data_IF_482656090829
#
_entry.id   IF_482656090829
#
_cell.length_a   1.000
_cell.length_b   1.000
_cell.length_c   1.000
_cell.angle_alpha   90.00
_cell.angle_beta   90.00
_cell.angle_gamma   90.00
#
_symmetry.space_group_name_H-M   'P 1'
#
loop_
_entity.id
_entity.type
_entity.pdbx_description
1 polymer ?
#
# COMPACT_ATOMS: atom_id res chain seq x y z
N UNK A 1 -9.37 16.45 25.13
CA UNK A 1 -8.11 15.79 24.94
C UNK A 1 -7.99 14.89 23.82
N UNK A 2 -7.10 14.56 22.87
CA UNK A 2 -6.86 13.70 21.19
C UNK A 2 -5.73 13.05 21.52
N UNK A 3 -6.00 11.87 21.32
CA UNK A 3 -4.54 11.08 21.30
C UNK A 3 -4.12 10.15 20.26
N UNK A 4 -3.12 10.56 19.48
CA UNK A 4 -2.66 9.92 18.15
C UNK A 4 -2.29 8.48 18.89
N UNK A 5 -2.43 7.03 17.99
CA UNK A 5 -2.59 6.29 18.59
C UNK A 5 -1.41 5.58 17.15
N UNK A 6 -0.59 4.56 17.97
CA UNK A 6 0.28 3.53 16.76
C UNK A 6 -0.97 2.85 16.48
N UNK A 7 -0.94 1.62 15.36
CA UNK A 7 -2.00 0.35 15.11
C UNK A 7 -1.79 -0.42 16.28
N UNK A 8 -0.69 -0.50 17.24
CA UNK A 8 -0.67 -1.60 18.10
C UNK A 8 -1.68 -0.86 19.53
N UNK A 9 -2.30 0.04 19.53
CA UNK A 9 -2.93 0.57 20.54
C UNK A 9 -1.97 1.76 21.73
N UNK A 10 -0.76 1.74 21.47
CA UNK A 10 -0.31 2.67 21.78
C UNK A 10 0.04 4.05 22.02
N UNK A 11 -0.09 4.67 22.66
CA UNK A 11 0.04 6.24 22.73
C UNK A 11 0.80 6.72 22.23
N UNK A 12 1.39 7.64 20.96
CA UNK A 12 2.00 8.34 20.46
C UNK A 12 2.50 9.85 20.88
N UNK A 13 0.99 10.15 20.63
CA UNK A 13 0.86 11.95 21.26
C UNK A 13 -0.25 12.13 22.03
N UNK A 14 -0.49 12.57 23.24
CA UNK A 14 -1.63 13.39 23.44
C UNK A 14 -1.90 15.04 23.38
N UNK A 15 -2.80 14.92 22.60
CA UNK A 15 -2.50 16.35 22.28
C UNK A 15 -3.79 17.23 23.05
N UNK A 16 -3.13 18.92 23.56
CA UNK A 16 -3.48 19.33 24.96
C UNK A 16 -4.57 20.07 24.87
N UNK A 17 -4.40 20.61 23.16
CA UNK A 17 -5.51 22.05 23.05
C UNK A 17 -6.05 21.53 21.46
N UNK A 18 -6.25 20.40 20.89
CA UNK A 18 -6.57 19.97 20.00
C UNK A 18 -8.40 19.86 19.89
N UNK A 19 -9.01 20.82 19.04
CA UNK A 19 -10.65 20.27 18.79
C UNK A 19 -10.42 18.91 18.08
N UNK A 20 -9.93 18.90 17.07
CA UNK A 20 -10.44 17.37 16.28
C UNK A 20 -8.94 16.78 15.91
N UNK A 21 -8.84 15.39 15.08
CA UNK A 21 -7.66 14.79 14.77
C UNK A 21 -6.68 15.92 14.07
N UNK A 22 -7.04 16.64 12.81
CA UNK A 22 -6.27 17.07 12.07
C UNK A 22 -5.14 18.43 13.00
N UNK A 23 -6.08 19.16 14.35
CA UNK A 23 -5.09 19.86 14.55
C UNK A 23 -4.45 19.01 16.00
N UNK A 24 -4.67 18.02 16.43
CA UNK A 24 -3.85 17.02 17.13
C UNK A 24 -3.02 16.60 16.05
N UNK A 25 -3.07 16.04 15.16
CA UNK A 25 -1.62 15.80 14.39
C UNK A 25 -0.41 17.40 13.63
N UNK A 26 -1.44 18.44 13.77
CA UNK A 26 -0.16 19.26 13.14
C UNK A 26 0.33 19.68 15.20
N UNK A 27 -0.55 19.99 15.78
CA UNK A 27 0.14 20.01 16.94
C UNK A 27 1.92 18.62 17.57
N UNK A 28 1.42 17.74 16.97
CA UNK A 28 2.35 16.62 17.01
C UNK A 28 3.73 17.35 16.68
N UNK A 29 3.19 17.03 15.12
CA UNK A 29 4.51 17.87 14.20
C UNK A 29 5.22 18.87 15.12
N UNK A 30 4.26 19.99 15.19
CA UNK A 30 4.86 20.79 15.73
C UNK A 30 6.13 20.77 16.89
N UNK A 31 5.64 19.78 17.98
CA UNK A 31 6.29 19.08 19.01
C UNK A 31 7.30 18.17 18.44
N UNK A 32 7.42 17.53 17.27
CA UNK A 32 8.73 16.54 16.56
C UNK A 32 8.22 15.21 17.21
N UNK A 33 7.18 15.04 17.68
CA UNK A 33 6.62 13.92 17.73
C UNK A 33 6.61 12.98 16.99
N UNK A 34 7.48 11.89 17.20
CA UNK A 34 7.28 10.58 16.14
C UNK A 34 5.69 10.35 15.71
N UNK A 35 5.59 9.94 14.85
CA UNK A 35 4.36 9.85 14.30
C UNK A 35 4.57 8.02 13.39
N UNK A 36 5.49 7.73 13.50
CA UNK A 36 5.95 6.55 12.84
C UNK A 36 4.98 5.52 13.21
N UNK A 37 4.53 4.86 12.60
CA UNK A 37 2.97 3.93 12.56
C UNK A 37 1.55 4.44 12.84
N UNK A 38 2.01 5.64 13.09
CA UNK A 38 0.25 6.29 13.81
C UNK A 38 -1.23 5.73 13.14
N UNK A 39 -2.12 5.19 13.52
CA UNK A 39 -3.26 4.75 13.39
C UNK A 39 -4.02 6.57 12.93
N UNK A 40 -3.77 6.74 11.23
CA UNK A 40 -4.97 7.87 10.92
C UNK A 40 -5.72 7.28 10.19
N UNK A 41 -6.16 6.10 9.83
CA UNK A 41 -7.81 5.58 9.18
C UNK A 41 -8.78 6.50 9.14
N UNK A 42 -8.90 7.18 7.92
CA UNK A 42 -10.07 7.87 7.82
C UNK A 42 -9.60 9.31 8.06
N UNK A 43 -8.78 9.57 8.53
CA UNK A 43 -8.50 10.95 9.23
C UNK A 43 -8.57 12.28 8.23
N UNK A 44 -9.10 13.39 8.39
CA UNK A 44 -9.70 14.45 7.98
C UNK A 44 -8.31 15.23 8.10
N UNK A 45 -6.90 15.01 7.55
CA UNK A 45 -6.02 16.00 7.29
C UNK A 45 -6.03 16.65 5.93
N UNK A 46 -6.91 17.29 5.67
CA UNK A 46 -6.90 18.24 4.57
C UNK A 46 -6.62 19.58 4.70
N UNK A 47 -5.29 20.25 4.47
CA UNK A 47 -4.97 21.52 4.70
C UNK A 47 -3.83 21.20 5.80
N UNK A 48 -3.65 20.34 6.20
CA UNK A 48 -2.99 20.22 7.72
C UNK A 48 -0.93 20.64 7.05
N UNK A 49 -0.54 21.27 7.63
CA UNK A 49 0.99 21.45 7.62
C UNK A 49 1.88 20.08 8.44
N UNK A 50 2.45 19.10 7.54
CA UNK A 50 3.07 18.32 8.18
C UNK A 50 4.26 18.19 8.12
N UNK A 51 5.09 19.18 7.75
CA UNK A 51 6.22 19.72 7.36
C UNK A 51 7.24 19.14 8.51
N UNK A 52 8.51 18.11 7.90
CA UNK A 52 8.90 17.39 9.05
C UNK A 52 8.55 15.96 9.87
N UNK A 53 7.11 16.08 9.46
CA UNK A 53 6.11 14.65 10.08
C UNK A 53 7.15 13.47 10.07
N UNK A 54 7.53 12.73 10.81
CA UNK A 54 7.86 11.29 10.26
C UNK A 54 6.51 10.06 10.42
N UNK A 55 5.80 9.72 9.03
CA UNK A 55 4.99 9.55 9.15
C UNK A 55 5.04 8.07 8.35
N UNK A 56 5.86 7.63 8.97
CA UNK A 56 7.18 6.36 8.34
C UNK A 56 6.06 4.81 8.53
N UNK A 57 5.49 4.12 8.09
CA UNK A 57 4.46 3.35 8.02
C UNK A 57 2.86 3.22 8.81
N UNK A 58 3.04 4.51 8.97
CA UNK A 58 1.54 5.07 9.47
C UNK A 58 0.56 4.66 8.58
N UNK A 59 -0.80 4.15 9.14
CA UNK A 59 -2.12 3.78 8.57
C UNK A 59 -2.68 4.72 8.17
N UNK A 60 -2.59 5.29 6.68
CA UNK A 60 -3.46 6.45 6.07
C UNK A 60 -4.60 5.99 5.11
N UNK A 61 -5.45 4.49 5.54
CA UNK A 61 -5.77 4.49 4.45
C UNK A 61 -7.41 5.18 4.84
N UNK A 62 -7.66 5.62 3.59
CA UNK A 62 -9.00 6.36 3.68
C UNK A 62 -8.57 8.25 4.18
N UNK A 63 -7.79 8.07 4.53
CA UNK A 63 -7.37 9.48 4.94
C UNK A 63 -7.55 10.58 3.87
N UNK A 64 -8.10 11.77 4.05
CA UNK A 64 -8.14 12.86 3.34
C UNK A 64 -6.61 14.02 3.53
N UNK A 65 -5.97 14.00 2.62
CA UNK A 65 -4.82 14.72 2.28
C UNK A 65 -4.49 16.00 1.69
N UNK A 66 -5.60 16.27 0.96
CA UNK A 66 -6.14 16.95 -0.24
C UNK A 66 -5.51 18.46 0.54
N UNK A 67 -4.42 18.98 -0.19
CA UNK A 67 -3.78 20.51 0.12
C UNK A 67 -3.03 19.96 1.33
N UNK A 68 -2.77 18.87 1.69
CA UNK A 68 -1.86 19.10 3.33
C UNK A 68 -0.77 19.69 2.30
N UNK A 69 0.29 19.74 2.86
CA UNK A 69 1.73 20.45 3.34
C UNK A 69 2.71 19.85 3.71
N UNK A 70 4.24 19.66 2.90
CA UNK A 70 5.43 19.62 3.90
C UNK A 70 5.27 18.01 3.94
N UNK A 71 4.54 17.30 3.32
CA UNK A 71 4.59 15.73 3.55
C UNK A 71 5.74 14.93 2.32
N UNK A 72 6.95 14.90 3.20
CA UNK A 72 7.74 14.07 2.60
C UNK A 72 7.99 12.18 2.18
N UNK A 73 7.29 12.22 0.72
CA UNK A 73 6.78 10.65 0.54
C UNK A 73 7.81 9.64 0.43
N UNK A 74 9.19 10.30 0.84
CA UNK A 74 10.42 9.03 1.26
C UNK A 74 10.40 8.98 2.32
N UNK A 75 9.73 9.31 3.25
CA UNK A 75 9.63 8.69 5.12
C UNK A 75 8.09 8.29 5.86
N UNK A 76 7.55 7.80 4.26
CA UNK A 76 5.69 7.70 4.62
C UNK A 76 5.81 5.55 4.04
N UNK A 77 6.46 5.24 3.20
CA UNK A 77 6.88 3.85 2.77
C UNK A 77 7.94 3.99 2.23
N UNK A 78 9.03 2.42 2.26
CA UNK A 78 10.48 2.11 1.62
C UNK A 78 9.48 1.84 0.08
N UNK A 79 8.59 1.71 -0.18
CA UNK A 79 8.19 1.57 -1.92
C UNK A 79 9.45 2.38 -2.82
N UNK A 80 9.35 3.36 -2.46
CA UNK A 80 9.85 4.65 -3.65
C UNK A 80 11.06 4.31 -3.89
N UNK A 81 11.74 2.96 -3.19
CA UNK A 81 13.56 2.69 -3.62
C UNK A 81 13.07 1.93 -5.17
N UNK A 82 12.16 1.36 -5.19
CA UNK A 82 11.73 0.94 -6.48
C UNK A 82 11.81 1.82 -7.47
N UNK A 83 11.85 2.86 -7.45
CA UNK A 83 12.02 4.27 -8.97
C UNK A 83 13.32 4.20 -9.31
N UNK A 84 14.51 3.76 -8.45
CA UNK A 84 15.73 3.93 -8.34
C UNK A 84 16.15 2.52 -9.34
N UNK A 85 15.55 1.68 -9.02
CA UNK A 85 15.84 0.30 -9.21
C UNK A 85 15.67 0.10 -10.56
N UNK A 86 17.00 -0.32 -11.38
CA UNK A 86 17.90 -0.64 -12.42
C UNK A 86 16.87 -1.91 -13.02
N UNK A 87 16.35 -2.14 -13.96
CA UNK A 87 15.64 -3.83 -14.77
C UNK A 87 14.57 -3.62 -14.42
N UNK A 88 14.57 -5.04 -14.43
CA UNK A 88 13.09 -5.98 -14.37
C UNK A 88 12.96 -5.65 -12.85
N UNK A 89 11.78 -5.13 -12.50
CA UNK A 89 11.56 -5.77 -10.42
C UNK A 89 10.34 -6.45 -10.39
N UNK A 90 10.67 -6.81 -9.85
CA UNK A 90 9.54 -8.30 -8.97
C UNK A 90 8.80 -7.64 -8.13
N UNK A 91 7.15 -8.51 -8.50
CA UNK A 91 6.12 -7.59 -7.11
C UNK A 91 4.83 -8.87 -7.34
N UNK A 92 4.24 -9.29 -6.53
CA UNK A 92 3.19 -10.13 -6.69
C UNK A 92 1.76 -9.48 -7.05
N UNK A 93 1.25 -10.05 -7.48
CA UNK A 93 -0.46 -9.64 -7.68
C UNK A 93 -1.66 -11.03 -7.04
N UNK A 94 -2.28 -10.55 -6.37
CA UNK A 94 -3.44 -11.45 -5.01
C UNK A 94 -4.88 -11.23 -6.67
N UNK A 95 -5.21 -12.23 -7.18
CA UNK A 95 -6.08 -12.54 -8.21
C UNK A 95 -7.06 -13.55 -7.84
N UNK A 96 -8.33 -13.41 -7.46
CA UNK A 96 -9.10 -15.12 -7.54
C UNK A 96 -9.62 -15.76 -8.37
N UNK A 97 -9.93 -16.55 -8.03
CA UNK A 97 -10.00 -18.04 -8.68
C UNK A 97 -10.32 -17.92 -10.52
N UNK A 98 -11.02 -16.86 -10.84
CA UNK A 98 -11.26 -16.12 -12.40
C UNK A 98 -10.30 -15.70 -12.95
N UNK A 99 -8.88 -15.41 -12.49
CA UNK A 99 -7.78 -14.73 -13.33
C UNK A 99 -7.95 -13.11 -12.69
N UNK A 100 -8.97 -12.68 -12.57
CA UNK A 100 -9.41 -11.32 -11.96
C UNK A 100 -8.70 -11.01 -10.60
N UNK A 101 -9.27 -9.50 -10.57
CA UNK A 101 -8.38 -8.45 -9.20
C UNK A 101 -9.51 -8.67 -8.42
N UNK A 102 -9.31 -8.87 -7.11
CA UNK A 102 -10.34 -9.44 -6.23
C UNK A 102 -10.97 -8.80 -5.79
N UNK A 103 -11.23 -7.45 -6.15
CA UNK A 103 -11.83 -5.92 -5.96
C UNK A 103 -12.05 -5.07 -6.83
N UNK A 104 -11.59 -5.38 -8.00
CA UNK A 104 -12.46 -4.78 -9.05
C UNK A 104 -11.90 -5.95 -10.29
N UNK A 105 -13.33 -6.34 -11.33
CA UNK A 105 -13.00 -7.06 -12.23
C UNK A 105 -12.73 -6.00 -13.49
N UNK A 106 -12.75 -6.82 -14.68
CA UNK A 106 -12.29 -6.34 -16.17
C UNK A 106 -10.87 -6.80 -16.38
N UNK A 107 -9.77 -6.57 -15.76
CA UNK A 107 -8.68 -7.28 -16.41
C UNK A 107 -8.33 -8.96 -15.77
N UNK A 108 -7.92 -9.92 -16.73
CA UNK A 108 -7.29 -11.17 -16.44
C UNK A 108 -5.93 -11.33 -16.51
N UNK A 109 -5.16 -12.04 -15.48
CA UNK A 109 -4.10 -12.24 -15.30
C UNK A 109 -3.80 -13.50 -15.50
N UNK A 110 -2.95 -13.96 -17.02
CA UNK A 110 -2.36 -15.01 -17.24
C UNK A 110 -1.21 -14.84 -17.22
N UNK A 111 -0.81 -16.23 -16.57
CA UNK A 111 0.85 -16.63 -16.81
C UNK A 111 0.83 -16.22 -18.34
N UNK A 112 2.15 -15.84 -18.13
CA UNK A 112 3.19 -15.64 -20.05
C UNK A 112 2.26 -14.61 -20.56
N UNK A 113 1.25 -13.76 -20.19
CA UNK A 113 0.71 -12.65 -20.93
C UNK A 113 1.44 -11.35 -20.26
N UNK A 114 1.41 -10.13 -21.05
CA UNK A 114 1.61 -8.73 -21.25
C UNK A 114 0.04 -8.41 -20.14
N UNK A 115 0.08 -7.27 -19.59
CA UNK A 115 -1.26 -6.74 -19.05
C UNK A 115 -0.74 -5.39 -19.02
N UNK A 116 -1.80 -4.42 -19.71
CA UNK A 116 -1.34 -2.91 -19.42
C UNK A 116 -2.65 -2.57 -19.50
N UNK A 117 -2.87 -1.35 -18.92
CA UNK A 117 -3.72 -0.60 -18.98
C UNK A 117 -3.62 1.19 -19.19
N UNK A 118 -4.56 2.04 -19.90
CA UNK A 118 -4.21 3.24 -20.23
C UNK A 118 -4.04 4.29 -18.94
N UNK A 119 -5.17 3.87 -17.96
CA UNK A 119 -5.89 5.52 -17.56
C UNK A 119 -5.48 4.56 -15.46
N UNK A 120 -4.21 4.14 -15.29
CA UNK A 120 -3.57 4.16 -14.00
C UNK A 120 -4.03 5.33 -13.14
N UNK A 121 -4.64 5.03 -12.08
CA UNK A 121 -4.56 6.79 -11.52
C UNK A 121 -3.39 6.97 -10.60
N UNK A 122 -2.54 8.12 -10.88
CA UNK A 122 -1.23 8.66 -10.07
C UNK A 122 -1.80 9.52 -8.89
N UNK A 123 -2.43 9.90 -8.40
CA UNK A 123 -3.08 10.00 -7.48
C UNK A 123 -2.49 9.18 -5.65
N UNK A 124 -1.08 10.04 -5.43
CA UNK A 124 -0.28 8.76 -4.28
C UNK A 124 -1.84 9.27 -3.08
N UNK A 125 -2.28 9.81 -3.08
CA UNK A 125 -3.53 9.94 -1.27
C UNK A 125 -4.48 8.84 -2.21
N UNK A 126 -4.69 8.22 -2.90
CA UNK A 126 -5.93 6.81 -3.35
C UNK A 126 -4.68 5.55 -3.46
N UNK A 127 -4.97 5.00 -2.10
CA UNK A 127 -5.07 3.59 -2.04
C UNK A 127 -5.28 2.51 -2.65
N UNK A 128 -6.55 3.02 -3.36
CA UNK A 128 -7.34 2.01 -4.25
C UNK A 128 -8.01 2.47 -5.52
N UNK A 129 -6.67 3.42 -6.05
CA UNK A 129 -7.01 3.94 -7.54
C UNK A 129 -7.12 2.48 -8.79
N UNK A 130 -7.54 3.34 -9.75
CA UNK A 130 -8.00 2.28 -10.91
C UNK A 130 -6.47 2.00 -11.42
N UNK A 131 -6.06 0.92 -12.13
CA UNK A 131 -4.50 0.38 -12.30
C UNK A 131 -4.37 -0.87 -12.18
N UNK A 132 -3.22 -1.81 -12.51
CA UNK A 132 -2.52 -2.51 -12.30
C UNK A 132 -2.49 -2.67 -10.91
N UNK A 133 -3.39 -2.88 -9.95
CA UNK A 133 -2.49 -2.94 -8.36
C UNK A 133 -1.49 -4.49 -8.24
N UNK A 134 -0.47 -4.30 -7.72
CA UNK A 134 0.43 -5.24 -7.32
C UNK A 134 0.83 -4.65 -5.86
N UNK A 135 1.74 -6.03 -5.38
CA UNK A 135 2.04 -5.68 -4.19
C UNK A 135 2.90 -6.31 -3.56
N UNK A 136 3.80 -6.57 -2.42
CA UNK A 136 4.80 -7.05 -1.38
C UNK A 136 3.79 -8.72 -1.62
N UNK A 137 4.73 -9.72 -1.18
CA UNK A 137 4.26 -11.00 -1.03
C UNK A 137 3.49 -11.15 0.51
N UNK A 138 4.09 -10.53 1.24
CA UNK A 138 3.33 -9.87 2.87
C UNK A 138 2.01 -9.88 2.96
N UNK A 139 2.02 -8.33 1.91
CA UNK A 139 0.59 -7.80 1.52
C UNK A 139 -0.39 -9.03 0.85
N UNK A 140 0.37 -9.71 -0.22
CA UNK A 140 -0.81 -10.68 -0.61
C UNK A 140 -1.26 -11.50 0.23
N UNK A 141 -0.08 -11.97 0.99
CA UNK A 141 -0.52 -13.14 1.88
C UNK A 141 -1.62 -12.60 3.04
N UNK A 142 -1.45 -11.37 3.63
CA UNK A 142 -2.48 -11.11 4.25
C UNK A 142 -3.90 -10.75 4.17
N UNK A 143 -3.91 -10.55 2.94
CA UNK A 143 -5.19 -9.95 2.26
C UNK A 143 -5.67 -11.55 1.20
N UNK A 144 -4.99 -12.29 1.33
CA UNK A 144 -5.27 -14.27 0.65
C UNK A 144 -6.43 -14.65 1.41
N UNK A 145 -7.54 -15.14 0.47
CA UNK A 145 -8.58 -16.24 0.86
C UNK A 145 -8.71 -16.90 0.42
N UNK A 146 -9.48 -18.42 0.52
CA UNK A 146 -9.58 -19.12 0.17
C UNK A 146 -9.91 -19.29 -1.44
N UNK A 147 -9.46 -19.91 -2.26
CA UNK A 147 -9.92 -19.92 -3.36
C UNK A 147 -8.91 -18.57 -4.56
N UNK A 148 -8.35 -17.33 -4.19
CA UNK A 148 -7.19 -16.80 -4.05
C UNK A 148 -5.66 -17.28 -4.58
N UNK A 149 -5.11 -16.92 -5.83
CA UNK A 149 -4.02 -17.07 -6.43
C UNK A 149 -2.90 -15.84 -6.32
N UNK A 150 -1.79 -15.85 -5.90
CA UNK A 150 -0.41 -15.06 -5.95
C UNK A 150 0.26 -15.22 -7.18
N UNK A 151 0.08 -14.62 -8.00
CA UNK A 151 1.15 -14.57 -9.29
C UNK A 151 2.00 -13.64 -9.00
N UNK A 152 3.37 -14.29 -9.44
CA UNK A 152 4.35 -13.13 -9.88
C UNK A 152 4.45 -12.54 -11.11
N UNK A 153 4.48 -11.11 -10.83
CA UNK A 153 4.38 -10.18 -12.10
C UNK A 153 5.75 -9.44 -11.67
N UNK A 154 6.34 -9.07 -13.51
CA UNK A 154 7.67 -8.25 -13.33
C UNK A 154 7.22 -6.57 -14.15
N UNK A 155 7.81 -5.97 -13.91
CA UNK A 155 7.73 -4.96 -14.74
C UNK A 155 9.27 -3.92 -13.98
N UNK A 156 9.30 -2.55 -14.88
CA UNK A 156 10.29 -1.88 -14.73
C UNK A 156 9.38 -0.41 -14.37
N UNK A 157 10.62 0.05 -13.20
CA UNK A 157 10.39 1.59 -13.13
C UNK A 157 9.62 2.47 -13.54
N UNK A 158 9.84 2.69 -15.00
CA UNK A 158 8.95 3.47 -15.93
C UNK A 158 7.56 2.83 -15.54
N UNK A 159 7.30 1.90 -15.52
CA UNK A 159 5.77 1.23 -15.75
C UNK A 159 5.19 1.43 -13.83
N UNK A 160 5.96 1.85 -13.38
CA UNK A 160 5.08 2.32 -12.17
C UNK A 160 4.24 3.82 -12.42
N UNK A 161 3.07 3.62 -11.77
CA UNK A 161 2.08 4.20 -12.21
C UNK A 161 2.00 5.05 -10.29
N UNK A 162 1.86 5.24 -9.24
CA UNK A 162 1.81 5.12 -8.13
C UNK A 162 2.31 4.55 -7.47
N UNK A 163 3.21 5.25 -6.31
CA UNK A 163 2.93 4.66 -4.98
C UNK A 163 2.23 5.06 -4.16
N UNK A 164 1.20 4.90 -3.22
CA UNK A 164 0.63 5.57 -2.33
C UNK A 164 1.32 5.48 -0.96
N UNK A 165 1.01 7.14 -0.52
CA UNK A 165 1.49 7.74 0.56
C UNK A 165 1.15 6.48 2.21
N UNK A 166 1.95 6.09 2.74
CA UNK A 166 2.27 5.56 3.52
C UNK A 166 1.61 3.62 3.23
N UNK A 167 2.01 3.55 2.21
CA UNK A 167 1.64 2.04 1.64
C UNK A 167 2.38 0.66 2.74
N UNK A 168 1.54 0.01 2.65
CA UNK A 168 1.52 -1.06 3.90
C UNK A 168 2.34 -2.34 2.73
N UNK A 169 2.14 -1.86 1.48
CA UNK A 169 3.09 -2.48 0.63
C UNK A 169 2.72 -2.84 -0.68
N UNK A 170 1.43 -2.05 -0.93
CA UNK A 170 0.47 -2.27 -2.47
C UNK A 170 1.26 -0.97 -3.18
N UNK A 171 1.22 -0.56 -4.60
CA UNK A 171 0.97 -0.09 -5.41
C UNK A 171 0.73 0.14 -6.76
N UNK A 172 0.39 0.82 -7.73
CA UNK A 172 -0.20 0.86 -9.37
C UNK A 172 1.02 0.90 -10.53
N UNK A 173 0.57 -0.02 -11.34
CA UNK A 173 1.65 -0.06 -12.26
C UNK A 173 0.71 0.54 -13.89
N UNK A 174 1.47 0.29 -14.90
CA UNK A 174 0.98 0.70 -16.22
C UNK A 174 0.58 -0.72 -16.79
N UNK A 175 1.72 -1.37 -16.52
CA UNK A 175 2.23 -2.15 -17.19
C UNK A 175 2.59 -3.33 -16.25
N UNK A 176 2.69 -4.66 -16.50
CA UNK A 176 3.45 -5.86 -15.89
C UNK A 176 2.98 -6.76 -17.08
N UNK A 177 4.33 -7.74 -16.64
CA UNK A 177 4.47 -9.22 -17.34
C UNK A 177 3.93 -10.66 -16.52
N UNK A 178 3.36 -10.84 -16.42
CA UNK A 178 2.83 -12.13 -15.74
C UNK A 178 3.87 -13.56 -15.73
N UNK A 179 4.77 -13.31 -15.17
CA UNK A 179 5.54 -14.61 -15.58
C UNK A 179 5.95 -15.95 -14.42
N UNK A 180 4.76 -16.26 -13.66
CA UNK A 180 4.80 -17.22 -12.35
C UNK A 180 3.76 -17.26 -11.93
N UNK A 181 3.68 -18.19 -10.78
CA UNK A 181 2.69 -18.09 -10.45
C UNK A 181 3.37 -18.88 -8.78
N UNK A 182 2.84 -18.57 -7.23
CA UNK A 182 3.52 -18.85 -6.19
C UNK A 182 2.74 -20.39 -6.03
N UNK A 183 3.60 -21.25 -5.15
CA UNK A 183 3.01 -22.37 -4.86
C UNK A 183 2.62 -21.71 -3.60
N UNK A 184 1.38 -21.94 -2.90
CA UNK A 184 0.53 -21.48 -1.71
C UNK A 184 0.57 -22.77 -0.68
N UNK A 185 1.01 -24.06 -0.72
CA UNK A 185 1.68 -24.98 0.27
C UNK A 185 2.88 -24.69 0.44
N UNK A 186 3.73 -24.33 -0.43
CA UNK A 186 5.04 -23.53 0.27
C UNK A 186 5.07 -22.28 0.87
N UNK A 187 3.86 -21.12 0.74
CA UNK A 187 3.44 -20.19 1.75
C UNK A 187 2.83 -20.32 2.70
N UNK A 188 2.45 -21.75 3.36
CA UNK A 188 1.55 -22.04 4.00
C UNK A 188 0.23 -21.57 4.26
N UNK A 189 -0.24 -21.35 3.03
CA UNK A 189 -1.58 -20.62 3.06
C UNK A 189 -2.71 -22.01 2.79
N UNK A 190 -2.25 -22.96 2.60
CA UNK A 190 -3.10 -23.87 1.97
C UNK A 190 -2.19 -25.17 2.43
N UNK A 191 -2.55 -26.41 2.85
CA UNK A 191 -2.04 -27.79 3.43
C UNK A 191 -1.44 -27.96 2.17
N UNK A 192 -0.54 -28.70 2.37
CA UNK A 192 0.31 -29.47 1.56
C UNK A 192 -0.42 -30.73 1.36
N UNK A 193 -0.58 -31.31 -0.16
CA UNK A 193 -1.26 -32.34 -0.16
C UNK A 193 -0.43 -33.22 -0.05
N UNK A 194 -1.14 -34.07 0.95
CA UNK A 194 -0.38 -35.17 1.28
C UNK A 194 -0.17 -36.43 0.15
N UNK A 195 0.78 -36.28 -0.65
CA UNK A 195 1.62 -37.56 -1.85
C UNK A 195 1.23 -38.98 -1.02
N UNK A 196 0.06 -39.67 -1.26
CA UNK A 196 0.25 -40.55 -0.44
C UNK A 196 1.59 -41.79 -1.48
N UNK A 197 2.56 -41.99 -0.63
CA UNK A 197 3.31 -42.67 -1.32
C UNK A 197 3.28 -44.34 -1.47
#
# INVERSE_FOLDING_TARGET
>A
MIEIKHWDGRVLYTAKSAADVRTAVVEAVKSRANLSGANLFGANLSGANLSGANLFGAYLFGADLSGAKGINRYLTTPLHMLMDQPGPIRAYKLVGASGGGPFRGGVKYVVGKTVKVKDANTNESDHCGAGINVASLDWCMKEWRTGYRILLVEFTAADIACIPMASDGKFRVHRCDVVGEKDLAELGLLEAEKVDA
#
